data_IF_787551489172
#
_entry.id   IF_787551489172
#
_cell.length_a   1.000
_cell.length_b   1.000
_cell.length_c   1.000
_cell.angle_alpha   90.00
_cell.angle_beta   90.00
_cell.angle_gamma   90.00
#
_symmetry.space_group_name_H-M   'P 1'
#
loop_
_entity.id
_entity.type
_entity.pdbx_description
1 polymer ?
#
# COMPACT_ATOMS: atom_id res chain seq x y z
N UNK A 1 33.65 -0.32 -20.15
CA UNK A 1 32.24 -1.14 -19.50
C UNK A 1 31.57 0.04 -19.04
N UNK A 2 30.78 0.44 -19.71
CA UNK A 2 29.72 1.89 -19.12
C UNK A 2 28.70 1.14 -17.92
N UNK A 3 29.26 1.14 -16.60
CA UNK A 3 28.25 0.66 -15.62
C UNK A 3 26.71 1.58 -15.41
N UNK A 4 26.04 1.07 -16.55
CA UNK A 4 24.41 2.28 -16.61
C UNK A 4 24.27 1.96 -15.29
N UNK A 5 23.81 2.95 -14.35
CA UNK A 5 23.00 2.71 -13.18
C UNK A 5 23.55 4.00 -12.51
N UNK A 6 22.28 4.68 -11.53
CA UNK A 6 22.69 5.56 -10.65
C UNK A 6 23.93 4.73 -9.18
N UNK A 7 24.22 4.85 -8.25
CA UNK A 7 24.48 3.79 -7.01
C UNK A 7 23.03 3.65 -6.54
N UNK A 8 22.65 2.67 -5.87
CA UNK A 8 21.62 2.58 -4.82
C UNK A 8 22.10 3.10 -3.78
N UNK A 9 21.12 3.67 -3.24
CA UNK A 9 21.52 4.40 -2.26
C UNK A 9 21.90 5.55 -2.13
N UNK A 10 22.11 6.23 -3.45
CA UNK A 10 22.56 7.74 -3.01
C UNK A 10 21.26 8.71 -2.90
N UNK A 11 21.33 9.43 -2.08
CA UNK A 11 20.19 10.38 -1.91
C UNK A 11 19.84 11.62 -3.01
N UNK A 12 19.98 11.44 -4.09
CA UNK A 12 20.47 11.89 -5.75
C UNK A 12 19.50 10.98 -6.63
N UNK A 13 19.90 9.75 -6.16
CA UNK A 13 19.02 8.74 -7.32
C UNK A 13 17.65 9.16 -7.14
N UNK A 14 16.61 9.01 -6.27
CA UNK A 14 14.91 9.55 -6.76
C UNK A 14 14.98 10.26 -7.65
N UNK A 15 16.05 11.78 -7.71
CA UNK A 15 15.65 13.03 -8.17
C UNK A 15 15.75 12.46 -9.93
N UNK A 16 17.31 11.95 -10.02
CA UNK A 16 17.59 11.34 -10.69
C UNK A 16 16.74 10.84 -11.82
N UNK A 17 16.24 9.96 -11.30
CA UNK A 17 15.40 9.00 -12.02
C UNK A 17 13.78 9.34 -12.31
N UNK A 18 13.73 10.19 -11.75
CA UNK A 18 12.31 11.44 -11.80
C UNK A 18 13.05 12.37 -12.94
N UNK A 19 14.15 12.92 -12.77
CA UNK A 19 14.08 14.00 -14.04
C UNK A 19 14.46 13.53 -15.29
N UNK A 20 15.16 11.87 -15.11
CA UNK A 20 14.99 11.17 -16.37
C UNK A 20 13.35 10.90 -17.41
N UNK A 21 12.40 10.20 -16.13
CA UNK A 21 11.22 9.87 -16.34
C UNK A 21 10.50 10.98 -16.80
N UNK A 22 10.48 12.21 -16.54
CA UNK A 22 9.48 13.07 -17.08
C UNK A 22 9.83 13.54 -18.26
N UNK A 23 10.71 12.97 -19.09
CA UNK A 23 10.51 13.40 -20.71
C UNK A 23 9.68 12.44 -21.24
N UNK A 24 9.25 11.16 -20.78
CA UNK A 24 8.34 10.75 -21.44
C UNK A 24 6.90 11.51 -20.89
N UNK A 25 6.87 12.03 -19.67
CA UNK A 25 5.41 12.80 -19.19
C UNK A 25 5.03 14.09 -20.51
N UNK A 26 6.37 14.38 -20.42
CA UNK A 26 6.53 16.20 -21.57
C UNK A 26 5.84 15.63 -22.94
N UNK A 27 6.45 14.35 -23.39
CA UNK A 27 6.49 13.86 -24.67
C UNK A 27 5.62 13.52 -25.01
N UNK A 28 4.55 12.51 -23.96
CA UNK A 28 3.50 11.73 -23.86
C UNK A 28 1.86 13.27 -24.50
N UNK A 29 2.38 14.10 -23.30
CA UNK A 29 1.40 15.23 -23.44
C UNK A 29 1.63 16.20 -24.87
N UNK A 30 3.03 16.04 -25.21
CA UNK A 30 3.04 17.14 -26.22
C UNK A 30 2.96 16.62 -27.82
N UNK A 31 2.58 14.93 -27.68
CA UNK A 31 2.03 13.97 -28.71
C UNK A 31 0.61 14.50 -29.03
N UNK A 32 -0.21 14.80 -27.86
CA UNK A 32 -1.46 14.50 -27.68
C UNK A 32 -2.15 13.65 -27.63
N UNK A 33 -1.29 12.36 -26.77
CA UNK A 33 -1.96 11.20 -26.68
C UNK A 33 -3.07 11.45 -25.88
N UNK A 34 -3.38 11.65 -24.53
CA UNK A 34 -4.59 12.07 -23.89
C UNK A 34 -5.76 12.56 -24.68
N UNK A 35 -6.17 13.07 -26.11
CA UNK A 35 -6.61 13.60 -26.83
C UNK A 35 -7.02 12.34 -27.74
N UNK A 36 -5.86 11.89 -28.30
CA UNK A 36 -5.83 10.64 -29.40
C UNK A 36 -5.93 9.92 -29.35
N UNK A 37 -5.55 8.78 -28.26
CA UNK A 37 -5.94 7.57 -27.68
C UNK A 37 -6.75 7.25 -26.18
N UNK A 38 -7.44 8.89 -25.94
CA UNK A 38 -8.16 8.58 -25.16
C UNK A 38 -7.73 8.12 -23.97
N UNK A 39 -6.62 8.19 -23.20
CA UNK A 39 -5.74 7.69 -22.73
C UNK A 39 -4.73 8.80 -21.35
N UNK A 40 -4.82 8.63 -20.11
CA UNK A 40 -4.72 9.17 -19.10
C UNK A 40 -3.15 8.87 -18.82
N UNK A 41 -1.92 9.28 -18.51
CA UNK A 41 -0.85 8.67 -17.68
C UNK A 41 -0.64 9.35 -16.06
N UNK A 42 -0.72 8.15 -15.44
CA UNK A 42 -0.29 8.52 -14.32
C UNK A 42 0.76 7.62 -13.47
N UNK A 43 2.04 8.49 -13.22
CA UNK A 43 3.36 7.83 -12.71
C UNK A 43 3.79 8.12 -11.28
N UNK A 44 4.37 7.18 -10.52
CA UNK A 44 5.19 7.14 -9.26
C UNK A 44 6.35 6.70 -9.35
N UNK A 45 7.20 7.83 -9.24
CA UNK A 45 8.72 7.00 -9.43
C UNK A 45 8.86 6.03 -11.11
N UNK A 46 9.06 4.98 -10.92
CA UNK A 46 8.85 4.11 -12.20
C UNK A 46 7.62 3.16 -11.94
N UNK A 47 6.96 3.45 -11.53
CA UNK A 47 5.59 2.54 -12.18
C UNK A 47 4.40 3.46 -12.79
N UNK A 48 4.40 3.23 -13.70
CA UNK A 48 2.75 3.96 -14.41
C UNK A 48 1.53 2.92 -14.49
N UNK A 49 0.63 3.77 -14.79
CA UNK A 49 -0.80 3.52 -14.61
C UNK A 49 -1.29 4.25 -15.99
N UNK A 50 -1.90 3.88 -17.27
CA UNK A 50 -2.25 4.02 -18.26
C UNK A 50 -3.87 3.81 -18.28
N UNK A 51 -4.39 5.20 -18.04
CA UNK A 51 -6.23 4.85 -17.86
C UNK A 51 -6.61 5.22 -19.31
N UNK A 52 -7.06 4.15 -19.76
CA UNK A 52 -7.73 4.33 -21.31
C UNK A 52 -9.53 4.24 -21.41
N UNK A 53 -10.15 5.17 -21.94
CA UNK A 53 -11.46 5.28 -22.41
C UNK A 53 -11.96 3.96 -23.49
N UNK A 54 -10.35 3.79 -24.02
CA UNK A 54 -10.57 2.32 -25.56
C UNK A 54 -9.99 1.41 -24.97
N UNK A 55 -9.29 1.07 -26.69
CA UNK A 55 -8.56 -0.34 -26.45
C UNK A 55 -7.17 0.39 -25.66
N UNK A 56 -6.64 -0.16 -25.24
CA UNK A 56 -5.96 -0.64 -24.36
C UNK A 56 -4.16 -0.25 -25.28
N UNK A 57 -4.40 -1.51 -25.77
CA UNK A 57 -3.54 -1.94 -26.94
C UNK A 57 -2.75 -1.18 -27.46
N UNK A 58 -2.76 0.22 -28.35
CA UNK A 58 -1.86 1.21 -28.89
C UNK A 58 -1.59 2.19 -28.16
N UNK A 59 -2.47 2.39 -26.80
CA UNK A 59 -2.01 3.43 -25.51
C UNK A 59 -0.78 2.59 -25.03
N UNK A 60 -1.04 1.21 -24.62
CA UNK A 60 0.79 0.15 -24.46
C UNK A 60 1.23 0.54 -25.42
N UNK A 61 1.55 0.70 -26.81
CA UNK A 61 2.25 0.90 -27.43
C UNK A 61 2.96 1.45 -27.39
N UNK A 62 2.26 2.52 -27.72
CA UNK A 62 2.67 4.04 -28.11
C UNK A 62 3.83 4.61 -26.48
N UNK A 63 3.13 3.94 -25.80
CA UNK A 63 4.09 3.96 -24.47
C UNK A 63 5.54 3.59 -24.62
N UNK A 64 5.46 2.15 -24.98
CA UNK A 64 6.71 1.30 -24.67
C UNK A 64 7.49 2.07 -26.06
N UNK A 65 6.95 2.61 -26.74
CA UNK A 65 7.54 2.91 -27.77
C UNK A 65 8.08 4.61 -27.16
N UNK A 66 7.45 5.62 -26.37
CA UNK A 66 8.51 6.45 -25.71
C UNK A 66 9.72 6.07 -24.66
N UNK A 67 9.35 5.00 -23.73
CA UNK A 67 10.40 4.33 -23.19
C UNK A 67 11.44 3.93 -23.99
N UNK A 68 11.29 2.83 -25.34
CA UNK A 68 12.62 2.90 -25.83
C UNK A 68 13.16 3.67 -26.20
N UNK A 69 12.40 5.24 -26.65
CA UNK A 69 13.28 6.09 -27.04
C UNK A 69 14.36 6.86 -26.11
N UNK A 70 13.91 6.73 -24.87
CA UNK A 70 14.75 6.76 -23.96
C UNK A 70 15.48 5.87 -23.11
N UNK A 71 15.79 4.64 -23.90
CA UNK A 71 16.43 3.31 -23.73
C UNK A 71 16.07 2.77 -22.61
N UNK A 72 14.70 2.57 -22.07
CA UNK A 72 13.96 1.76 -21.16
C UNK A 72 13.45 0.94 -21.49
N UNK A 73 13.10 -0.53 -21.34
CA UNK A 73 11.89 -1.21 -21.68
C UNK A 73 11.27 -1.71 -20.82
N UNK A 74 9.93 -1.77 -20.76
CA UNK A 74 8.78 -2.36 -20.11
C UNK A 74 9.10 -3.87 -19.81
N UNK A 75 8.86 -3.75 -18.51
CA UNK A 75 8.99 -5.22 -17.60
C UNK A 75 7.56 -6.06 -17.96
N UNK A 76 7.85 -6.84 -19.12
CA UNK A 76 6.83 -7.55 -19.65
C UNK A 76 5.88 -8.62 -18.53
N UNK A 77 6.64 -9.03 -17.52
CA UNK A 77 5.92 -10.13 -16.35
C UNK A 77 5.03 -9.13 -16.00
N UNK A 78 5.09 -7.94 -15.49
CA UNK A 78 4.54 -6.98 -14.24
C UNK A 78 3.69 -5.77 -15.15
N UNK A 79 3.61 -5.95 -16.46
CA UNK A 79 3.06 -5.04 -17.28
C UNK A 79 1.34 -6.06 -17.69
N UNK A 80 0.30 -5.57 -17.42
CA UNK A 80 -0.51 -6.14 -17.61
C UNK A 80 -2.01 -5.33 -18.48
N UNK A 81 -2.71 -5.58 -19.25
CA UNK A 81 -3.75 -4.65 -19.46
C UNK A 81 -5.05 -5.03 -18.90
N UNK A 82 -5.95 -4.81 -18.00
CA UNK A 82 -6.89 -4.89 -17.17
C UNK A 82 -8.29 -4.41 -17.12
N UNK A 83 -9.34 -4.53 -17.45
CA UNK A 83 -10.60 -3.88 -17.15
C UNK A 83 -10.48 -3.19 -15.18
N UNK A 84 -10.84 -1.76 -14.91
CA UNK A 84 -11.60 -2.03 -13.65
C UNK A 84 -12.16 -2.18 -12.81
N UNK A 85 -13.18 -2.89 -13.95
CA UNK A 85 -14.18 -4.06 -12.90
C UNK A 85 -13.32 -5.45 -12.30
N UNK A 86 -12.11 -5.89 -12.63
CA UNK A 86 -11.71 -6.88 -12.14
C UNK A 86 -10.93 -6.39 -11.30
N UNK A 87 -10.11 -5.33 -11.54
CA UNK A 87 -9.25 -4.82 -10.67
C UNK A 87 -7.77 -5.02 -10.98
N UNK A 88 -6.87 -3.73 -10.05
CA UNK A 88 -5.24 -3.88 -10.04
C UNK A 88 -5.02 -3.34 -9.37
N UNK A 89 -3.90 -3.70 -8.57
CA UNK A 89 -3.11 -3.65 -7.73
C UNK A 89 -1.75 -2.15 -8.17
N UNK A 90 -1.58 -1.03 -7.12
CA UNK A 90 -0.63 0.04 -7.98
C UNK A 90 -0.38 0.76 -6.41
N UNK A 91 1.15 0.76 -6.47
CA UNK A 91 1.75 1.49 -4.70
C UNK A 91 1.28 1.13 -3.69
N UNK A 92 0.86 -0.63 -3.67
CA UNK A 92 -0.15 -1.32 -2.51
C UNK A 92 -1.48 -0.87 -2.30
N UNK A 93 -2.20 0.22 -2.94
CA UNK A 93 -3.53 -0.02 -3.55
C UNK A 93 -4.48 -0.81 -4.49
N UNK A 94 -5.56 -1.58 -4.14
CA UNK A 94 -6.19 -2.35 -5.18
C UNK A 94 -7.55 -1.54 -4.92
N UNK A 95 -7.73 -0.91 -6.92
CA UNK A 95 -8.38 -0.37 -7.46
C UNK A 95 -9.72 -1.22 -7.60
N UNK A 96 -10.88 -1.15 -7.87
CA UNK A 96 -11.87 -1.64 -8.29
C UNK A 96 -13.14 -1.10 -8.79
N UNK A 97 -13.65 -1.09 -10.05
CA UNK A 97 -15.20 -0.31 -10.11
C UNK A 97 -15.97 -1.54 -9.58
N UNK A 98 -16.97 -0.89 -8.55
CA UNK A 98 -18.31 -2.13 -8.11
C UNK A 98 -19.18 -1.35 -7.84
N UNK A 99 -20.61 -1.91 -7.83
CA UNK A 99 -21.65 -1.63 -7.91
C UNK A 99 -21.52 -1.44 -6.04
N UNK A 100 -22.15 0.19 -6.16
CA UNK A 100 -22.20 0.39 -4.69
C UNK A 100 -23.07 -0.40 -3.83
N UNK A 101 -23.32 -1.10 -2.30
CA UNK A 101 -24.20 -1.72 -1.67
C UNK A 101 -24.96 -0.69 -1.63
N UNK A 102 -25.06 0.78 -1.14
CA UNK A 102 -25.97 1.77 -0.47
C UNK A 102 -26.89 2.43 -1.65
N UNK A 103 -25.59 2.78 -2.90
CA UNK A 103 -26.47 3.66 -3.67
C UNK A 103 -26.51 3.17 -5.02
N UNK A 104 -26.49 1.60 -5.22
CA UNK A 104 -26.78 0.78 -6.63
C UNK A 104 -25.60 1.40 -7.81
N UNK A 105 -25.19 2.36 -7.56
CA UNK A 105 -24.08 2.79 -8.61
C UNK A 105 -22.81 2.59 -9.13
N UNK A 106 -22.17 2.52 -9.77
CA UNK A 106 -21.03 1.78 -9.79
C UNK A 106 -19.82 3.01 -9.55
N UNK A 107 -19.04 2.48 -8.56
CA UNK A 107 -18.26 3.66 -7.88
C UNK A 107 -16.56 2.39 -7.73
N UNK A 108 -15.76 3.98 -8.14
CA UNK A 108 -14.39 3.23 -8.02
C UNK A 108 -13.92 3.01 -6.24
N UNK A 109 -14.04 2.20 -6.08
CA UNK A 109 -13.26 1.50 -4.50
C UNK A 109 -11.56 1.58 -3.96
N UNK A 110 -11.06 1.75 -3.58
CA UNK A 110 -9.75 1.54 -2.53
C UNK A 110 -9.77 0.69 -1.95
N UNK A 111 -8.58 -0.39 -2.22
CA UNK A 111 -8.39 -1.04 -0.20
C UNK A 111 -7.13 -1.39 -0.48
N UNK A 112 -6.52 -1.27 0.95
CA UNK A 112 -5.08 -2.02 1.22
C UNK A 112 -4.79 -2.98 0.32
N UNK A 113 -4.13 -3.70 -0.77
CA UNK A 113 -3.65 -4.75 -1.73
C UNK A 113 -3.17 -5.87 -0.82
N UNK A 114 -3.38 -7.04 -1.54
CA UNK A 114 -3.23 -8.35 -0.27
C UNK A 114 -1.71 -8.32 -0.03
N UNK A 115 -0.77 -8.41 -0.79
CA UNK A 115 0.68 -8.39 -0.44
C UNK A 115 0.97 -7.12 0.21
N UNK A 116 0.40 -6.13 0.16
CA UNK A 116 0.84 -4.84 1.08
C UNK A 116 0.11 -5.80 2.64
N UNK A 117 -1.19 -5.76 2.49
CA UNK A 117 -1.76 -6.47 4.22
C UNK A 117 -0.60 -7.53 4.81
N UNK A 118 -0.02 -8.68 3.98
CA UNK A 118 1.27 -9.70 3.74
C UNK A 118 2.05 -9.02 4.23
N UNK A 119 2.63 -7.78 3.92
CA UNK A 119 3.88 -7.28 4.26
C UNK A 119 3.89 -7.11 5.64
N UNK A 120 3.58 -6.13 5.76
CA UNK A 120 3.07 -5.69 7.09
C UNK A 120 2.81 -6.82 8.16
N UNK A 121 1.96 -8.05 7.93
CA UNK A 121 1.93 -9.15 9.01
C UNK A 121 3.28 -9.78 9.16
N UNK A 122 4.21 -9.68 7.94
CA UNK A 122 5.40 -10.09 7.99
C UNK A 122 6.44 -9.66 8.71
N UNK A 123 6.56 -8.47 8.32
CA UNK A 123 7.31 -7.03 9.25
C UNK A 123 6.62 -7.61 10.80
N UNK A 124 5.96 -7.64 11.59
CA UNK A 124 5.37 -7.67 12.39
C UNK A 124 5.81 -9.16 13.27
N UNK A 125 5.57 -10.51 12.38
CA UNK A 125 6.10 -11.40 12.49
C UNK A 125 7.62 -11.85 12.83
N UNK A 126 8.12 -10.99 12.05
CA UNK A 126 10.17 -10.42 12.36
C UNK A 126 10.54 -9.89 13.52
N UNK A 127 9.46 -8.85 13.52
CA UNK A 127 9.75 -8.00 15.06
C UNK A 127 9.42 -8.72 16.30
N UNK A 128 8.20 -9.17 16.02
CA UNK A 128 8.04 -10.31 17.50
C UNK A 128 8.21 -11.93 17.68
N UNK A 129 9.50 -11.99 17.00
CA UNK A 129 10.23 -13.07 16.69
C UNK A 129 9.88 -13.31 18.00
N UNK A 130 9.70 -15.23 18.14
CA UNK A 130 8.95 -15.96 18.91
C UNK A 130 10.01 -16.36 20.51
N UNK A 131 11.69 -15.74 20.07
CA UNK A 131 12.39 -16.10 20.31
C UNK A 131 13.24 -14.89 21.41
N UNK A 132 13.08 -13.57 21.15
CA UNK A 132 13.27 -12.46 21.53
C UNK A 132 12.81 -12.51 22.92
N UNK A 133 13.99 -11.88 24.19
CA UNK A 133 13.65 -11.89 25.22
C UNK A 133 13.30 -10.31 25.57
N UNK A 134 12.69 -9.94 24.97
CA UNK A 134 12.01 -8.67 25.35
C UNK A 134 10.79 -8.85 26.19
N UNK A 135 10.62 -7.52 26.79
CA UNK A 135 9.24 -7.36 28.10
C UNK A 135 8.07 -6.92 26.97
N UNK A 136 6.60 -7.10 27.71
CA UNK A 136 5.54 -6.77 27.26
C UNK A 136 5.64 -5.29 26.45
N UNK A 137 5.99 -4.47 27.63
CA UNK A 137 6.41 -2.66 27.14
C UNK A 137 7.04 -2.82 25.65
N UNK A 138 8.06 -3.12 25.82
CA UNK A 138 8.99 -3.07 24.59
C UNK A 138 8.61 -3.87 23.29
N UNK A 139 7.89 -5.05 23.49
CA UNK A 139 7.10 -5.54 22.75
C UNK A 139 6.01 -3.89 22.08
N UNK A 140 5.28 -3.97 22.79
CA UNK A 140 4.67 -2.77 22.58
C UNK A 140 5.15 -1.57 21.91
N UNK A 141 5.65 -1.23 22.29
CA UNK A 141 6.61 -0.03 21.72
C UNK A 141 7.29 -0.03 20.04
N UNK A 142 7.89 -1.51 19.95
CA UNK A 142 8.11 -1.85 18.78
C UNK A 142 7.12 -2.10 17.64
N UNK A 143 6.04 -2.97 18.01
CA UNK A 143 4.61 -2.77 17.28
C UNK A 143 4.14 -1.54 16.90
N UNK A 144 3.52 -0.28 17.66
CA UNK A 144 3.05 0.84 17.68
C UNK A 144 3.63 1.37 16.33
N UNK A 145 4.65 1.97 16.21
CA UNK A 145 4.95 3.34 14.97
C UNK A 145 4.80 2.28 13.57
N UNK A 146 4.89 1.15 13.36
CA UNK A 146 5.03 0.05 12.19
C UNK A 146 2.92 0.03 12.03
N UNK A 147 2.69 -0.18 12.54
CA UNK A 147 1.12 -0.27 12.81
C UNK A 147 0.39 1.03 12.33
N UNK A 148 1.23 1.78 13.09
CA UNK A 148 0.26 3.05 13.09
C UNK A 148 1.00 3.75 11.57
N UNK A 149 2.05 3.93 11.15
CA UNK A 149 2.43 3.98 9.51
C UNK A 149 1.78 3.25 8.73
N UNK A 150 1.21 2.33 9.00
CA UNK A 150 0.95 1.65 8.04
C UNK A 150 -0.38 1.97 7.82
N UNK A 151 -1.18 2.38 8.95
CA UNK A 151 -2.90 2.64 9.58
C UNK A 151 -2.87 4.55 8.95
N UNK A 152 -1.18 4.81 8.73
CA UNK A 152 -1.58 5.89 8.22
C UNK A 152 -1.35 6.31 6.62
N UNK A 153 -1.18 5.22 6.09
CA UNK A 153 -0.93 5.23 5.14
C UNK A 153 -1.93 5.08 4.11
N UNK A 154 -2.59 3.78 4.74
CA UNK A 154 -4.16 3.59 4.14
C UNK A 154 -5.26 4.08 4.54
N UNK A 155 -5.34 5.02 5.56
CA UNK A 155 -6.25 5.31 5.81
C UNK A 155 -7.65 6.17 5.16
N UNK A 156 -6.96 6.45 4.16
CA UNK A 156 -7.80 7.25 2.73
C UNK A 156 -8.49 6.32 1.93
N UNK A 157 -8.28 4.98 2.05
CA UNK A 157 -8.65 4.26 1.18
C UNK A 157 -10.13 3.11 1.85
N UNK A 158 -10.89 2.23 1.21
CA UNK A 158 -11.93 1.43 2.51
C UNK A 158 -11.31 0.10 2.94
N UNK A 159 -10.17 0.53 3.99
CA UNK A 159 -9.33 -0.45 4.45
C UNK A 159 -10.17 -1.19 5.85
N UNK A 160 -11.51 -0.70 6.35
CA UNK A 160 -11.91 -1.14 7.47
C UNK A 160 -11.48 -2.78 8.07
N UNK A 161 -12.03 -3.51 6.90
CA UNK A 161 -11.95 -4.74 6.89
C UNK A 161 -10.31 -4.96 7.24
N UNK A 162 -9.33 -4.65 6.25
CA UNK A 162 -8.01 -4.85 6.49
C UNK A 162 -7.74 -4.49 7.75
N UNK A 163 -7.83 -3.71 8.27
CA UNK A 163 -7.67 -3.10 9.76
C UNK A 163 -8.48 -3.84 11.18
N UNK A 164 -9.60 -4.46 11.24
CA UNK A 164 -9.93 -5.28 11.41
C UNK A 164 -9.42 -6.75 11.39
N UNK A 165 -8.89 -6.67 10.60
CA UNK A 165 -8.12 -8.46 10.00
C UNK A 165 -6.82 -8.43 10.44
N UNK A 166 -5.80 -6.76 10.47
CA UNK A 166 -4.41 -6.56 11.15
C UNK A 166 -4.83 -6.60 12.74
N UNK A 167 -5.61 -5.51 13.08
CA UNK A 167 -6.08 -6.04 14.84
C UNK A 167 -6.28 -7.24 15.47
N UNK A 168 -7.17 -7.49 14.56
CA UNK A 168 -7.33 -9.68 15.40
C UNK A 168 -5.63 -10.54 15.43
N UNK A 169 -5.34 -10.05 13.79
CA UNK A 169 -3.88 -10.54 14.13
C UNK A 169 -2.89 -10.28 15.19
N UNK A 170 -2.95 -9.03 15.40
CA UNK A 170 -1.90 -8.21 16.46
C UNK A 170 -2.22 -9.03 18.04
N UNK A 171 -3.58 -9.20 18.01
CA UNK A 171 -4.25 -8.88 19.40
C UNK A 171 -4.00 -11.09 19.95
N UNK A 172 -4.00 -11.96 18.26
CA UNK A 172 -3.74 -12.95 18.70
C UNK A 172 -1.88 -13.49 18.84
N UNK A 173 -1.38 -12.15 18.57
CA UNK A 173 -0.08 -12.71 18.41
C UNK A 173 0.45 -12.04 20.02
N UNK A 174 0.03 -11.49 20.58
CA UNK A 174 0.17 -10.77 21.52
C UNK A 174 0.25 -11.55 22.90
N UNK A 175 -1.32 -11.41 23.01
CA UNK A 175 -1.83 -12.94 23.56
C UNK A 175 -0.74 -14.40 23.71
N UNK A 176 -0.64 -14.92 22.18
CA UNK A 176 0.45 -16.02 22.63
C UNK A 176 1.76 -16.04 23.17
N UNK A 177 1.96 -14.55 22.98
CA UNK A 177 3.45 -14.28 23.06
C UNK A 177 3.64 -13.96 24.74
N UNK A 178 2.29 -13.26 25.84
CA UNK A 178 1.97 -13.22 27.07
C UNK A 178 1.52 -14.92 27.63
N UNK A 179 0.98 -15.73 27.04
CA UNK A 179 0.88 -16.95 27.22
C UNK A 179 2.04 -18.12 27.80
N UNK A 180 2.73 -17.87 26.52
CA UNK A 180 4.00 -18.02 26.04
C UNK A 180 5.12 -17.85 27.48
N UNK A 181 5.27 -16.62 27.41
CA UNK A 181 5.76 -16.09 28.72
C UNK A 181 5.64 -16.20 29.99
N UNK A 182 4.32 -16.24 30.36
CA UNK A 182 3.94 -16.53 31.75
C UNK A 182 3.53 -18.69 31.77
N UNK A 183 4.34 -19.47 30.92
CA UNK A 183 3.96 -20.89 31.00
C UNK A 183 3.08 -21.14 30.88
N UNK A 184 1.78 -20.64 30.03
CA UNK A 184 0.46 -21.27 30.55
C UNK A 184 0.27 -22.22 29.08
N UNK A 185 -0.67 -22.77 28.74
CA UNK A 185 -1.26 -23.91 28.07
C UNK A 185 -2.80 -22.70 26.57
N UNK A 186 -2.39 -22.77 25.53
CA UNK A 186 -3.46 -22.99 25.34
C UNK A 186 -3.85 -21.11 24.14
N UNK A 187 -4.64 -20.31 24.01
CA UNK A 187 -4.86 -19.63 23.12
C UNK A 187 -4.69 -17.76 24.31
N UNK A 188 -4.92 -18.44 25.44
CA UNK A 188 -5.18 -17.23 26.46
C UNK A 188 -6.41 -16.31 26.42
N UNK A 189 -7.43 -16.51 25.85
CA UNK A 189 -8.69 -15.68 25.53
C UNK A 189 -9.45 -15.40 26.87
N UNK A 190 -9.22 -16.01 28.35
CA UNK A 190 -9.72 -15.99 29.41
C UNK A 190 -8.88 -14.95 30.25
N UNK A 191 -7.20 -15.43 29.82
CA UNK A 191 -6.77 -15.30 30.79
C UNK A 191 -6.22 -13.49 30.89
N UNK A 192 -6.33 -13.51 28.91
CA UNK A 192 -5.85 -11.67 28.65
C UNK A 192 -6.87 -11.78 27.69
N UNK A 193 -7.63 -11.01 27.86
CA UNK A 193 -9.17 -10.57 27.10
C UNK A 193 -8.57 -9.03 26.36
N UNK A 194 -9.22 -8.94 25.15
CA UNK A 194 -8.84 -7.96 24.33
C UNK A 194 -8.49 -6.68 25.32
N UNK A 195 -9.84 -6.16 25.92
CA UNK A 195 -9.58 -5.21 26.97
C UNK A 195 -8.07 -5.32 27.73
N UNK A 196 -7.74 -6.19 28.27
CA UNK A 196 -6.53 -6.23 28.68
C UNK A 196 -5.32 -5.65 28.00
N UNK A 197 -5.10 -6.31 26.72
CA UNK A 197 -4.39 -6.02 25.85
C UNK A 197 -4.40 -4.89 25.55
N UNK A 198 -5.08 -3.75 25.16
CA UNK A 198 -5.87 -2.71 25.05
C UNK A 198 -4.64 -1.73 26.24
N UNK A 199 -5.63 -2.28 28.06
CA UNK A 199 -4.91 -1.82 28.96
C UNK A 199 -3.31 -1.96 29.04
N UNK A 200 -2.48 -2.74 28.46
CA UNK A 200 -0.96 -2.96 28.77
C UNK A 200 -0.64 -2.13 26.87
N UNK A 201 -1.31 -1.16 26.43
CA UNK A 201 -0.46 -0.66 25.20
C UNK A 201 -0.79 -1.17 24.03
N UNK A 202 -1.58 -2.35 23.78
CA UNK A 202 -1.66 -2.30 22.36
C UNK A 202 -2.61 -1.34 21.66
N UNK A 203 -1.87 -1.15 20.66
CA UNK A 203 -2.88 -0.18 19.82
C UNK A 203 -4.04 -0.59 18.85
N UNK A 204 -5.44 0.13 19.03
CA UNK A 204 -6.57 -0.03 18.81
C UNK A 204 -7.19 0.52 17.30
N UNK A 205 -7.20 0.18 16.42
CA UNK A 205 -6.75 0.21 14.93
C UNK A 205 -8.75 -0.62 14.31
N UNK A 206 -9.33 -0.96 15.43
CA UNK A 206 -10.04 -1.97 14.49
C UNK A 206 -11.59 -1.17 14.22
N UNK A 207 -12.15 -0.18 14.92
CA UNK A 207 -13.00 0.68 14.86
C UNK A 207 -12.45 2.10 14.57
N UNK A 208 -13.34 3.23 14.61
CA UNK A 208 -12.88 4.79 14.39
C UNK A 208 -13.44 4.90 13.10
N UNK A 209 -14.43 6.21 12.53
CA UNK A 209 -13.99 6.67 12.16
C UNK A 209 -12.87 7.84 12.13
N UNK A 210 -11.92 8.19 11.17
CA UNK A 210 -10.70 8.72 11.71
C UNK A 210 -11.47 10.37 11.29
N UNK A 211 -11.54 10.95 12.50
CA UNK A 211 -11.97 12.39 12.28
C UNK A 211 -10.88 13.02 12.09
N UNK A 212 -11.18 14.24 11.09
CA UNK A 212 -10.44 14.89 10.44
C UNK A 212 -10.66 16.36 11.18
N UNK A 213 -9.49 16.82 11.84
CA UNK A 213 -9.53 17.89 12.00
C UNK A 213 -9.58 19.18 10.80
N UNK A 214 -11.27 19.37 10.95
CA UNK A 214 -11.36 20.48 10.03
C UNK A 214 -10.52 21.97 10.38
N UNK A 215 -8.85 22.09 9.92
CA UNK A 215 -8.67 23.46 10.01
C UNK A 215 -9.47 24.10 8.78
N UNK A 216 -10.29 25.11 9.50
CA UNK A 216 -10.63 26.08 8.68
C UNK A 216 -9.93 27.32 10.19
N UNK A 217 -8.83 27.69 9.52
CA UNK A 217 -8.58 29.25 10.57
C UNK A 217 -7.67 30.05 9.19
N UNK A 218 -8.69 30.25 8.20
CA UNK A 218 -7.77 31.38 8.03
C UNK A 218 -8.58 32.49 8.99
N UNK A 219 -8.11 33.40 9.70
CA UNK A 219 -8.02 34.30 9.92
C UNK A 219 -6.59 34.68 10.52
#
# INVERSE_FOLDING_TARGET
MQEVGVPQGSPLSPLYSNIYLNVIDQVWHKRGYPEKLGATLHRYCDDAILVCKKSAEPVLEAFAFLAERIGLTLNREKTRITKLSDGFDFIGFNFVKRKSPKSGKKVIYTFPAKHAQKAIRNSLKFLTSRRAPVSPKEYVELVKPVVMGWVNYFRHANASDAFRGLQRFINIRFRRYLIRRSRGRGFGWKKFPNGKLYAMGIVYIGSGMIEYPTKLAHD
#
